data_IF_355883091149
#
_entry.id   IF_355883091149
#
_cell.length_a   1.000
_cell.length_b   1.000
_cell.length_c   1.000
_cell.angle_alpha   90.00
_cell.angle_beta   90.00
_cell.angle_gamma   90.00
#
_symmetry.space_group_name_H-M   'P 1'
#
loop_
_entity.id
_entity.type
_entity.pdbx_description
1 polymer ?
#
# COMPACT_ATOMS: atom_id res chain seq x y z
N UNK A 1 -29.18 -34.48 -19.85
CA UNK A 1 -29.54 -33.20 -20.72
C UNK A 1 -30.65 -32.34 -20.93
N UNK A 2 -30.72 -31.35 -20.34
CA UNK A 2 -29.44 -30.22 -21.21
C UNK A 2 -29.88 -29.11 -20.11
N UNK A 3 -28.66 -28.29 -20.27
CA UNK A 3 -28.04 -27.11 -20.11
C UNK A 3 -28.63 -25.94 -19.58
N UNK A 4 -28.05 -25.40 -18.41
CA UNK A 4 -28.35 -23.90 -17.88
C UNK A 4 -27.38 -23.54 -17.93
N UNK A 5 -27.07 -22.26 -18.93
CA UNK A 5 -25.72 -21.51 -19.10
C UNK A 5 -25.79 -20.20 -18.25
N UNK A 6 -24.70 -20.42 -17.22
CA UNK A 6 -25.04 -19.25 -16.45
C UNK A 6 -24.20 -18.31 -17.15
N UNK A 7 -25.02 -16.99 -17.38
CA UNK A 7 -24.36 -15.41 -17.73
C UNK A 7 -23.29 -14.72 -16.34
N UNK A 8 -22.02 -14.82 -17.45
CA UNK A 8 -21.25 -14.54 -16.38
C UNK A 8 -21.31 -12.73 -16.81
N UNK A 9 -21.42 -12.16 -15.47
CA UNK A 9 -21.57 -10.59 -15.65
C UNK A 9 -19.81 -10.06 -15.38
N UNK A 10 -19.08 -9.64 -16.52
CA UNK A 10 -17.44 -9.35 -17.23
C UNK A 10 -18.05 -7.45 -16.35
N UNK A 11 -17.47 -6.90 -15.85
CA UNK A 11 -17.48 -5.93 -14.99
C UNK A 11 -16.24 -5.36 -15.70
N UNK A 12 -16.83 -4.07 -16.76
CA UNK A 12 -15.52 -3.54 -17.66
C UNK A 12 -15.25 -2.03 -16.94
N UNK A 13 -14.18 -2.38 -15.45
CA UNK A 13 -13.82 -0.98 -15.28
C UNK A 13 -13.22 0.08 -16.12
N UNK A 14 -14.02 1.21 -16.68
CA UNK A 14 -13.79 2.25 -17.48
C UNK A 14 -12.50 3.05 -16.71
N UNK A 15 -11.54 2.47 -17.05
CA UNK A 15 -10.29 3.99 -16.40
C UNK A 15 -10.81 5.21 -17.25
N UNK A 16 -11.06 6.30 -16.58
CA UNK A 16 -10.60 7.38 -16.99
C UNK A 16 -9.48 7.82 -17.18
N UNK A 17 -8.70 7.24 -18.50
CA UNK A 17 -7.53 8.39 -18.66
C UNK A 17 -8.01 10.26 -18.82
N UNK A 18 -7.44 10.64 -17.59
CA UNK A 18 -8.03 12.43 -18.30
C UNK A 18 -6.85 12.76 -19.60
N UNK A 19 -7.03 13.60 -20.60
CA UNK A 19 -6.95 13.90 -21.50
C UNK A 19 -5.33 14.62 -20.80
N UNK A 20 -3.45 13.96 -20.82
CA UNK A 20 -2.61 14.51 -20.57
C UNK A 20 -2.67 15.87 -21.65
N UNK A 21 -3.19 17.03 -21.14
CA UNK A 21 -2.75 18.13 -21.60
C UNK A 21 -1.25 18.39 -22.94
N UNK A 22 -1.79 17.60 -23.75
CA UNK A 22 -0.05 17.81 -25.14
C UNK A 22 -0.01 19.75 -24.83
N UNK A 23 1.33 19.80 -24.66
CA UNK A 23 2.31 21.34 -24.45
C UNK A 23 2.87 21.23 -26.20
N UNK A 24 2.38 22.65 -26.22
CA UNK A 24 3.03 23.38 -27.96
C UNK A 24 4.59 23.48 -27.52
N UNK A 25 5.79 23.48 -27.75
CA UNK A 25 6.75 24.17 -27.98
C UNK A 25 7.36 24.89 -29.31
N UNK A 26 7.25 26.33 -29.68
CA UNK A 26 7.80 26.92 -30.42
C UNK A 26 9.23 27.05 -30.63
N UNK A 27 9.83 26.64 -31.96
CA UNK A 27 10.61 26.75 -32.65
C UNK A 27 10.85 27.48 -33.60
N UNK A 28 11.68 29.27 -33.51
CA UNK A 28 11.60 30.13 -34.96
C UNK A 28 13.29 29.68 -35.38
N UNK A 29 12.64 30.04 -36.57
CA UNK A 29 13.66 29.63 -38.12
C UNK A 29 14.28 30.94 -38.45
N UNK A 30 15.07 31.50 -37.88
CA UNK A 30 15.94 33.05 -38.65
C UNK A 30 16.79 32.60 -39.02
N UNK A 31 17.49 34.08 -39.72
CA UNK A 31 18.79 33.91 -40.23
C UNK A 31 19.95 33.25 -39.99
N UNK A 32 19.67 32.97 -38.21
CA UNK A 32 20.87 33.17 -37.99
C UNK A 32 21.54 31.33 -37.43
N UNK A 33 19.91 30.55 -37.64
CA UNK A 33 19.38 29.52 -37.54
C UNK A 33 17.99 29.24 -36.44
N UNK A 34 17.85 27.97 -35.76
CA UNK A 34 17.19 27.55 -34.99
C UNK A 34 16.97 28.44 -33.58
N UNK A 35 16.10 29.16 -32.97
CA UNK A 35 15.81 29.77 -32.00
C UNK A 35 14.31 29.18 -31.30
N UNK A 36 14.70 28.42 -30.30
CA UNK A 36 15.97 27.69 -29.17
C UNK A 36 16.35 26.99 -29.93
N UNK A 37 17.78 26.34 -30.50
CA UNK A 37 18.35 25.18 -31.34
C UNK A 37 17.86 24.14 -30.34
N UNK A 38 17.69 24.15 -29.69
CA UNK A 38 17.82 22.65 -28.55
C UNK A 38 16.25 22.91 -27.57
N UNK A 39 15.38 21.83 -27.31
CA UNK A 39 14.42 22.29 -26.83
C UNK A 39 14.30 20.59 -25.93
N UNK A 40 13.62 20.96 -24.91
CA UNK A 40 13.04 19.29 -23.76
C UNK A 40 11.42 19.38 -24.26
N UNK A 41 10.57 18.10 -24.30
CA UNK A 41 9.78 18.11 -24.50
C UNK A 41 9.15 16.81 -23.80
N UNK A 42 8.09 16.66 -23.35
CA UNK A 42 7.55 15.58 -22.85
C UNK A 42 6.93 14.40 -24.10
N UNK A 43 6.76 13.12 -23.86
CA UNK A 43 6.37 12.06 -24.74
C UNK A 43 4.61 12.86 -25.33
N UNK A 44 4.35 12.83 -26.31
CA UNK A 44 3.03 13.19 -26.82
C UNK A 44 2.78 14.66 -27.18
N UNK A 45 3.90 15.49 -26.81
CA UNK A 45 4.02 17.01 -26.90
C UNK A 45 4.42 17.27 -28.61
N UNK A 46 3.62 18.20 -28.63
CA UNK A 46 4.10 18.97 -30.05
C UNK A 46 5.51 20.10 -30.09
N UNK A 47 6.04 20.06 -31.55
CA UNK A 47 7.27 20.77 -31.76
C UNK A 47 6.63 21.52 -33.06
N UNK A 48 6.75 23.04 -32.42
CA UNK A 48 6.14 23.43 -33.97
C UNK A 48 7.23 24.22 -34.29
N UNK A 49 7.69 24.33 -35.51
CA UNK A 49 8.43 25.35 -36.21
C UNK A 49 7.80 26.88 -37.15
N UNK A 50 8.20 27.84 -36.93
CA UNK A 50 7.30 29.10 -37.46
C UNK A 50 9.18 29.73 -38.11
N UNK A 51 8.80 29.60 -39.74
CA UNK A 51 9.91 30.47 -40.48
C UNK A 51 9.18 31.87 -40.24
N UNK A 52 10.72 32.45 -39.27
CA UNK A 52 10.29 34.16 -38.98
C UNK A 52 11.78 34.48 -40.05
N UNK A 53 12.49 34.11 -40.68
CA UNK A 53 13.44 34.50 -41.64
C UNK A 53 12.14 34.87 -43.18
N UNK A 54 13.23 35.59 -44.00
CA UNK A 54 12.61 36.56 -45.18
C UNK A 54 12.67 35.11 -46.37
N UNK A 55 13.49 33.66 -46.62
CA UNK A 55 13.67 33.13 -47.37
C UNK A 55 12.91 32.00 -47.03
N UNK A 56 12.66 30.92 -47.96
CA UNK A 56 12.11 29.11 -47.80
C UNK A 56 12.99 28.55 -46.96
N UNK A 57 12.39 28.06 -45.89
CA UNK A 57 12.98 26.74 -44.63
C UNK A 57 12.15 25.49 -45.02
N UNK A 58 13.57 24.68 -45.16
CA UNK A 58 12.70 23.38 -44.77
C UNK A 58 13.30 22.59 -43.86
N UNK A 59 12.33 21.20 -42.43
CA UNK A 59 12.95 21.28 -41.70
C UNK A 59 12.95 19.60 -41.82
N UNK A 60 14.14 18.76 -41.67
CA UNK A 60 14.24 17.13 -41.75
C UNK A 60 14.63 16.96 -40.84
N UNK A 61 14.05 15.77 -40.17
CA UNK A 61 14.87 14.71 -39.16
C UNK A 61 14.65 14.04 -39.78
N UNK A 62 16.13 12.93 -40.04
CA UNK A 62 16.21 11.48 -40.46
C UNK A 62 15.60 10.22 -38.66
N UNK A 63 16.09 11.35 -37.59
CA UNK A 63 16.02 10.40 -36.70
C UNK A 63 14.40 10.13 -36.23
N UNK A 64 13.68 11.24 -36.25
CA UNK A 64 12.38 11.27 -36.12
C UNK A 64 11.68 10.66 -37.26
N UNK A 65 11.87 10.61 -38.65
CA UNK A 65 11.26 9.95 -39.39
C UNK A 65 10.60 11.21 -40.70
N UNK A 66 10.90 12.41 -40.35
CA UNK A 66 9.96 13.69 -41.07
C UNK A 66 10.89 13.71 -42.04
N UNK A 67 10.16 15.33 -43.09
CA UNK A 67 10.28 16.68 -43.91
C UNK A 67 9.30 17.07 -43.89
N UNK A 68 9.38 18.18 -43.47
CA UNK A 68 8.23 19.25 -43.43
C UNK A 68 8.00 19.62 -45.09
N UNK A 69 6.69 19.93 -45.44
CA UNK A 69 6.67 20.93 -46.62
C UNK A 69 7.93 22.34 -46.65
N UNK A 70 8.06 22.79 -47.68
CA UNK A 70 8.83 24.13 -47.40
C UNK A 70 8.20 24.84 -47.32
N UNK A 71 8.35 25.73 -46.21
CA UNK A 71 7.83 26.94 -44.95
C UNK A 71 8.70 28.17 -45.99
N UNK A 72 7.44 28.92 -46.62
CA UNK A 72 7.70 30.09 -47.06
C UNK A 72 7.50 31.33 -45.57
N UNK A 73 8.09 32.63 -45.54
CA UNK A 73 7.91 33.32 -44.63
C UNK A 73 6.60 33.25 -43.81
N UNK A 74 6.41 33.14 -42.72
CA UNK A 74 5.65 33.05 -41.40
C UNK A 74 4.63 32.01 -41.45
N UNK A 75 5.36 30.85 -42.27
CA UNK A 75 4.26 29.44 -42.41
C UNK A 75 4.94 28.88 -41.12
N UNK A 76 4.36 27.73 -40.61
CA UNK A 76 4.63 26.95 -39.30
C UNK A 76 4.56 25.13 -40.09
N UNK A 77 5.26 24.53 -39.31
CA UNK A 77 5.23 22.72 -39.16
C UNK A 77 5.11 22.38 -38.14
N UNK A 78 4.41 21.36 -37.40
CA UNK A 78 3.93 20.93 -36.64
C UNK A 78 4.02 19.44 -36.57
N UNK A 79 4.80 18.78 -35.05
CA UNK A 79 5.63 17.15 -35.26
C UNK A 79 5.00 16.96 -33.89
N UNK A 80 4.41 15.75 -33.78
CA UNK A 80 4.17 14.97 -32.51
C UNK A 80 5.27 13.96 -31.94
N UNK A 81 5.79 13.92 -30.92
CA UNK A 81 6.91 12.97 -30.96
C UNK A 81 6.00 12.48 -30.05
N UNK A 82 5.62 10.56 -30.46
CA UNK A 82 5.42 9.64 -29.37
C UNK A 82 6.35 8.81 -29.04
N UNK A 83 7.48 9.22 -29.21
CA UNK A 83 8.45 8.04 -28.31
C UNK A 83 9.47 8.77 -27.88
N UNK A 84 10.11 8.36 -26.54
CA UNK A 84 11.38 9.35 -25.78
C UNK A 84 12.77 9.22 -26.65
N UNK A 85 13.21 9.93 -26.66
CA UNK A 85 14.84 10.03 -27.12
C UNK A 85 15.29 11.21 -27.54
N UNK A 86 16.31 11.19 -28.32
CA UNK A 86 17.22 12.67 -28.90
C UNK A 86 17.37 12.44 -30.06
N UNK A 87 16.36 13.55 -30.64
CA UNK A 87 16.02 14.05 -32.02
C UNK A 87 16.95 14.90 -32.40
N UNK A 88 17.56 14.71 -33.51
CA UNK A 88 18.26 15.48 -34.40
C UNK A 88 17.95 15.92 -35.69
N UNK A 89 17.38 17.05 -35.63
CA UNK A 89 16.80 18.04 -36.59
C UNK A 89 17.62 19.00 -37.50
N UNK A 90 17.70 19.51 -39.07
CA UNK A 90 18.30 20.46 -39.57
C UNK A 90 17.54 20.84 -40.58
N UNK A 91 18.16 21.95 -41.35
CA UNK A 91 17.27 22.69 -42.43
C UNK A 91 17.77 22.25 -43.63
N UNK A 92 17.18 21.19 -44.53
CA UNK A 92 17.17 20.77 -45.47
C UNK A 92 18.04 21.60 -46.99
N UNK A 93 17.59 23.04 -47.02
CA UNK A 93 17.99 24.45 -47.63
C UNK A 93 19.23 24.39 -47.47
N UNK A 94 19.20 24.75 -46.21
CA UNK A 94 20.37 25.68 -45.41
C UNK A 94 21.32 24.63 -44.43
N UNK A 95 21.97 23.57 -44.78
CA UNK A 95 23.04 22.50 -44.09
C UNK A 95 23.09 23.10 -43.15
N UNK A 96 23.46 23.98 -42.76
CA UNK A 96 24.61 24.63 -41.35
C UNK A 96 23.16 24.80 -40.44
N UNK A 97 22.30 24.74 -40.34
CA UNK A 97 21.46 24.78 -39.37
C UNK A 97 20.82 23.78 -39.01
N UNK A 98 21.29 23.24 -37.60
CA UNK A 98 21.38 21.87 -36.63
C UNK A 98 20.48 22.66 -35.49
N UNK A 99 19.63 21.72 -34.94
CA UNK A 99 19.22 21.29 -33.52
C UNK A 99 18.59 20.36 -33.30
N UNK A 100 17.75 20.52 -31.80
CA UNK A 100 18.20 18.76 -31.02
C UNK A 100 16.53 19.03 -30.27
N UNK A 101 15.50 18.02 -30.61
CA UNK A 101 14.12 17.61 -29.74
C UNK A 101 14.94 16.71 -28.49
N UNK A 102 15.14 17.04 -27.19
CA UNK A 102 14.88 15.60 -26.64
C UNK A 102 13.50 15.33 -25.88
N UNK A 103 13.14 14.74 -25.93
CA UNK A 103 11.89 13.82 -25.73
C UNK A 103 11.84 12.82 -24.25
N UNK A 104 11.30 13.24 -23.37
CA UNK A 104 11.54 12.69 -22.28
C UNK A 104 10.55 11.82 -21.92
N UNK A 105 10.55 10.86 -21.37
CA UNK A 105 9.64 9.84 -20.67
C UNK A 105 8.83 10.29 -19.70
N UNK A 106 7.55 10.39 -19.77
CA UNK A 106 6.79 11.12 -18.73
C UNK A 106 7.37 10.62 -17.51
N UNK A 107 7.89 11.31 -16.39
CA UNK A 107 8.05 10.68 -14.89
C UNK A 107 6.98 10.02 -14.70
N UNK A 108 7.66 8.52 -14.09
CA UNK A 108 7.16 7.28 -13.92
C UNK A 108 6.53 8.08 -12.60
N UNK A 109 5.02 7.45 -12.36
CA UNK A 109 4.49 8.34 -10.73
C UNK A 109 4.85 7.04 -9.80
N UNK A 110 5.25 8.42 -8.78
CA UNK A 110 6.31 7.91 -7.56
C UNK A 110 5.22 6.73 -6.59
N UNK A 111 5.54 5.59 -6.42
CA UNK A 111 4.57 4.95 -5.48
C UNK A 111 5.21 3.95 -4.41
N UNK A 112 5.04 4.06 -3.70
CA UNK A 112 5.34 3.38 -2.35
C UNK A 112 3.72 2.57 -2.26
N UNK A 113 4.56 0.86 -1.97
CA UNK A 113 4.30 -0.10 -1.34
C UNK A 113 3.98 -0.22 0.40
N UNK A 114 3.32 -1.02 0.77
CA UNK A 114 3.02 -1.29 2.14
C UNK A 114 2.15 -2.35 2.18
N UNK A 115 2.54 -3.40 2.95
CA UNK A 115 1.97 -4.90 3.71
C UNK A 115 2.20 -4.54 5.56
N UNK A 116 0.94 -5.09 5.96
CA UNK A 116 1.51 -5.71 7.52
C UNK A 116 1.70 -7.02 8.04
N UNK A 117 2.89 -7.54 8.56
CA UNK A 117 2.66 -8.96 8.34
C UNK A 117 3.19 -9.36 9.97
N UNK A 118 2.46 -10.00 11.34
CA UNK A 118 1.50 -10.26 10.61
C UNK A 118 0.19 -9.45 10.88
N UNK A 119 -1.38 -9.77 9.79
CA UNK A 119 -2.66 -8.76 9.59
C UNK A 119 -3.21 -9.34 11.50
N UNK A 120 -2.90 -9.84 12.19
CA UNK A 120 -3.84 -10.09 13.07
C UNK A 120 -2.75 -10.52 14.22
N UNK A 121 -2.97 -9.63 15.02
CA UNK A 121 -1.94 -10.09 16.38
C UNK A 121 -2.75 -9.98 17.83
N UNK A 122 -2.23 -10.62 19.09
CA UNK A 122 -2.54 -10.29 20.06
C UNK A 122 -1.82 -9.12 21.19
N UNK A 123 -2.99 -8.51 21.47
CA UNK A 123 -2.78 -7.29 22.30
C UNK A 123 -1.25 -7.33 22.81
N UNK A 124 0.02 -6.44 22.49
CA UNK A 124 1.13 -6.62 22.99
C UNK A 124 2.16 -7.11 22.24
N UNK A 125 1.93 -7.73 21.10
CA UNK A 125 2.36 -8.09 20.04
C UNK A 125 2.81 -6.95 19.07
N UNK A 126 4.05 -7.64 18.33
CA UNK A 126 4.56 -5.98 17.41
C UNK A 126 3.78 -6.79 16.28
N UNK A 127 3.90 -5.66 14.95
CA UNK A 127 3.76 -6.20 13.90
C UNK A 127 4.79 -5.23 12.78
N UNK A 128 5.23 -5.97 11.69
CA UNK A 128 6.48 -5.64 10.83
C UNK A 128 5.35 -4.61 9.94
N UNK A 129 5.36 -3.34 9.61
CA UNK A 129 5.07 -2.94 7.98
C UNK A 129 6.17 -3.32 7.42
N UNK A 130 5.87 -3.34 6.39
CA UNK A 130 6.87 -3.32 5.29
C UNK A 130 6.59 -2.97 3.92
N UNK A 131 7.58 -2.62 2.96
CA UNK A 131 6.90 -2.26 1.62
C UNK A 131 8.07 -1.37 0.52
N UNK A 132 8.24 -1.09 -0.50
CA UNK A 132 9.48 -0.60 -1.09
C UNK A 132 8.83 1.06 -2.01
N UNK A 133 9.70 1.78 -2.37
CA UNK A 133 9.45 2.73 -2.80
C UNK A 133 10.03 2.47 -4.35
N UNK A 134 9.39 3.23 -5.16
CA UNK A 134 9.56 3.02 -6.82
C UNK A 134 11.21 3.48 -7.57
N UNK A 135 11.68 4.55 -6.54
CA UNK A 135 13.36 4.94 -6.93
C UNK A 135 14.01 3.65 -7.09
N UNK A 136 13.51 2.64 -6.01
CA UNK A 136 14.59 1.67 -5.35
C UNK A 136 16.08 2.36 -5.23
N UNK A 137 15.98 3.82 -4.66
CA UNK A 137 16.99 4.07 -3.89
C UNK A 137 16.97 3.82 -2.45
N UNK A 138 18.44 4.02 -1.67
CA UNK A 138 18.29 3.94 -0.45
C UNK A 138 18.66 5.14 0.08
N UNK A 139 18.51 4.89 1.72
CA UNK A 139 18.23 6.56 2.25
C UNK A 139 17.18 7.50 2.17
N UNK A 140 15.71 6.86 1.71
CA UNK A 140 14.83 7.72 1.34
C UNK A 140 14.23 7.20 2.14
N UNK A 141 13.52 8.34 3.04
CA UNK A 141 12.56 8.62 4.28
C UNK A 141 11.21 8.41 3.56
N UNK A 142 10.07 6.93 4.05
CA UNK A 142 9.31 6.68 4.71
C UNK A 142 8.08 7.05 5.65
N UNK A 143 7.44 7.72 5.80
CA UNK A 143 6.71 8.06 6.61
C UNK A 143 5.35 7.30 7.01
N UNK A 144 5.64 6.78 8.08
CA UNK A 144 4.31 5.34 8.12
C UNK A 144 3.24 6.44 9.21
N UNK A 145 1.87 6.43 9.11
CA UNK A 145 0.55 6.78 9.65
C UNK A 145 0.06 5.86 9.78
N UNK A 146 -0.81 5.82 11.24
CA UNK A 146 -1.74 5.00 11.79
C UNK A 146 -2.94 5.36 12.35
N UNK A 147 -3.93 4.77 12.01
CA UNK A 147 -5.24 5.42 12.46
C UNK A 147 -6.07 4.09 13.27
N UNK A 148 -5.80 3.90 14.79
CA UNK A 148 -6.34 3.26 15.37
C UNK A 148 -8.07 3.12 15.27
N UNK A 149 -8.57 2.32 15.86
CA UNK A 149 -10.20 2.42 16.17
C UNK A 149 -10.45 3.07 16.64
N UNK A 150 -11.69 4.50 16.16
CA UNK A 150 -12.13 5.38 16.70
C UNK A 150 -11.47 6.68 16.52
N UNK A 151 -10.37 6.67 16.19
CA UNK A 151 -9.71 7.69 15.39
C UNK A 151 -10.00 7.99 14.54
N UNK A 152 -10.63 9.37 14.04
CA UNK A 152 -10.91 9.97 12.85
C UNK A 152 -9.75 10.22 11.56
N UNK A 153 -8.74 10.47 11.82
CA UNK A 153 -7.58 10.74 11.03
C UNK A 153 -6.72 9.93 10.97
N UNK A 154 -5.32 9.54 10.21
CA UNK A 154 -3.97 8.91 10.36
C UNK A 154 -3.37 10.36 11.32
N UNK A 155 -2.62 9.79 12.07
CA UNK A 155 -1.30 10.34 12.53
C UNK A 155 -0.25 9.98 12.06
N UNK A 156 1.00 10.31 12.37
CA UNK A 156 2.13 9.62 11.89
C UNK A 156 3.11 9.18 13.22
N UNK A 157 3.59 7.87 12.89
CA UNK A 157 4.02 7.24 13.84
C UNK A 157 5.55 6.77 14.11
N UNK A 158 6.44 7.62 12.86
CA UNK A 158 7.27 7.70 12.73
C UNK A 158 7.93 6.98 10.99
N UNK A 159 9.70 6.95 10.70
CA UNK A 159 9.80 6.93 9.71
C UNK A 159 10.40 5.71 9.25
N UNK A 160 10.45 5.01 7.97
CA UNK A 160 11.58 4.00 7.92
C UNK A 160 12.51 4.62 6.62
N UNK A 161 13.67 4.68 6.61
CA UNK A 161 14.48 4.45 5.85
C UNK A 161 14.99 3.28 4.64
N UNK A 162 14.86 3.85 3.20
CA UNK A 162 14.62 2.61 2.50
C UNK A 162 15.97 1.87 2.16
N UNK A 163 16.23 0.78 1.97
CA UNK A 163 17.89 0.26 1.61
C UNK A 163 18.24 0.25 0.12
N UNK A 164 19.04 -0.03 -0.48
CA UNK A 164 19.70 -0.21 -1.72
C UNK A 164 18.46 -0.80 -2.97
N UNK A 165 17.37 -1.55 -2.48
CA UNK A 165 16.59 -1.82 -3.51
C UNK A 165 15.11 -1.49 -3.31
N UNK A 166 15.10 -0.11 -2.25
CA UNK A 166 14.04 0.58 -2.18
C UNK A 166 13.12 0.09 -1.20
N UNK A 167 13.68 -1.09 -0.71
CA UNK A 167 12.76 -1.65 0.50
C UNK A 167 12.82 -0.88 1.08
N UNK A 168 11.82 -0.90 2.93
CA UNK A 168 11.49 -0.39 3.89
C UNK A 168 11.14 -1.70 4.86
N UNK A 169 11.22 -0.74 5.92
CA UNK A 169 10.87 -1.91 7.15
C UNK A 169 10.38 -0.95 8.68
N UNK A 170 9.38 -1.14 9.22
CA UNK A 170 8.84 -0.58 10.22
C UNK A 170 8.34 -1.37 11.53
N UNK A 171 8.71 -1.29 12.50
CA UNK A 171 7.52 -2.16 13.69
C UNK A 171 6.29 -0.91 14.40
N UNK A 172 5.46 -2.01 14.50
CA UNK A 172 4.78 -1.46 15.60
C UNK A 172 4.07 -1.61 16.23
N UNK A 173 3.32 -1.46 17.43
CA UNK A 173 2.62 -2.56 18.43
C UNK A 173 1.56 -2.00 18.93
N UNK A 174 0.18 -2.06 17.99
CA UNK A 174 -1.15 -1.91 18.06
C UNK A 174 -2.08 -2.10 18.87
N UNK A 175 -2.44 -1.25 19.64
CA UNK A 175 -3.30 -1.87 21.20
C UNK A 175 -4.54 -2.37 20.88
N UNK A 176 -5.20 -1.56 19.77
CA UNK A 176 -6.97 -1.67 18.94
C UNK A 176 -6.64 -2.37 17.71
N UNK A 177 -7.88 -2.36 16.72
CA UNK A 177 -7.59 -2.63 15.31
C UNK A 177 -7.30 -1.21 14.80
N UNK A 178 -5.97 -1.10 14.13
CA UNK A 178 -5.34 -0.01 13.39
C UNK A 178 -5.15 -0.60 11.84
N UNK A 179 -5.59 0.37 11.27
CA UNK A 179 -5.35 0.94 9.48
C UNK A 179 -4.18 1.73 9.50
N UNK A 180 -3.07 1.12 8.79
CA UNK A 180 -2.02 1.81 8.30
C UNK A 180 -1.40 2.21 6.72
N UNK A 181 -1.10 3.56 6.90
CA UNK A 181 -0.27 4.15 5.55
C UNK A 181 0.79 4.54 5.53
N UNK A 182 1.58 4.49 4.17
CA UNK A 182 2.94 4.82 4.42
C UNK A 182 3.06 5.94 2.90
N UNK A 183 3.62 7.19 4.06
CA UNK A 183 3.88 8.48 2.33
C UNK A 183 5.61 8.44 2.57
N UNK A 184 5.75 8.66 0.96
CA UNK A 184 6.97 8.96 0.50
C UNK A 184 6.88 9.85 -0.08
N UNK A 185 8.16 10.92 -0.17
CA UNK A 185 7.76 11.82 -0.82
C UNK A 185 9.22 11.77 -1.82
N UNK A 186 9.20 11.72 -2.76
CA UNK A 186 10.60 11.48 -3.55
C UNK A 186 11.74 12.53 -3.59
N UNK A 187 12.90 12.46 -3.61
CA UNK A 187 13.59 13.61 -3.28
C UNK A 187 13.36 14.50 -4.75
N UNK A 188 13.13 13.94 -5.73
CA UNK A 188 13.13 14.45 -7.42
C UNK A 188 11.87 15.50 -7.39
N UNK A 189 10.91 16.00 -6.58
CA UNK A 189 10.35 17.43 -6.23
C UNK A 189 8.66 16.20 -7.09
N UNK A 190 8.46 15.06 -6.84
CA UNK A 190 7.35 14.38 -7.34
C UNK A 190 6.34 14.42 -5.97
N UNK A 191 4.89 14.28 -6.39
CA UNK A 191 3.91 14.73 -5.17
C UNK A 191 4.51 13.50 -4.84
N UNK A 192 3.62 14.11 -3.47
CA UNK A 192 3.96 12.81 -2.46
C UNK A 192 3.06 11.44 -2.76
N UNK A 193 3.26 10.25 -2.83
CA UNK A 193 2.82 9.10 -3.01
C UNK A 193 2.95 8.53 -1.87
N UNK A 194 1.31 7.74 -1.90
CA UNK A 194 0.79 6.89 -0.46
C UNK A 194 -0.08 5.95 -0.76
N UNK A 195 1.02 5.00 -0.14
CA UNK A 195 0.27 3.41 -0.40
C UNK A 195 -0.99 2.75 0.12
N UNK A 196 -1.73 1.48 -0.57
CA UNK A 196 -2.61 1.13 0.08
C UNK A 196 -2.91 1.15 1.66
N UNK A 197 -3.93 1.07 2.05
CA UNK A 197 -4.24 0.81 3.47
C UNK A 197 -3.54 -0.79 3.59
N UNK A 198 -3.19 -0.70 5.30
CA UNK A 198 -3.08 -2.14 5.85
C UNK A 198 -3.78 -2.06 6.84
N UNK A 199 -4.76 -3.00 7.31
CA UNK A 199 -5.43 -3.45 8.49
C UNK A 199 -5.19 -4.18 9.56
N UNK A 200 -4.52 -3.85 10.35
CA UNK A 200 -4.25 -5.24 11.72
C UNK A 200 -5.17 -4.88 12.81
N UNK A 201 -5.91 -6.42 12.55
CA UNK A 201 -6.48 -6.48 13.68
C UNK A 201 -6.23 -6.84 14.72
N UNK A 202 -6.73 -7.08 16.44
CA UNK A 202 -5.69 -7.14 16.96
C UNK A 202 -6.66 -8.00 18.13
N UNK A 203 -6.16 -9.15 19.05
CA UNK A 203 -6.96 -9.97 20.23
C UNK A 203 -6.89 -9.48 21.26
N UNK A 204 -7.65 -9.28 22.15
CA UNK A 204 -6.88 -9.37 23.77
C UNK A 204 -5.73 -10.39 23.81
N UNK A 205 -5.38 -10.12 24.95
CA UNK A 205 -4.51 -10.84 25.39
C UNK A 205 -5.49 -12.07 26.37
N UNK A 206 -5.74 -13.21 26.11
CA UNK A 206 -6.65 -14.26 27.18
C UNK A 206 -5.49 -15.31 27.56
N UNK A 207 -4.87 -15.21 28.80
CA UNK A 207 -4.05 -16.20 29.46
C UNK A 207 -4.99 -17.21 30.17
N UNK A 208 -3.99 -18.33 30.70
CA UNK A 208 -5.27 -19.12 31.76
C UNK A 208 -3.68 -20.40 32.05
N UNK A 209 -3.62 -20.95 33.04
CA UNK A 209 -3.24 -21.57 33.78
C UNK A 209 -3.79 -22.54 35.22
N UNK A 210 -3.36 -23.96 34.94
CA UNK A 210 -3.87 -24.53 36.32
C UNK A 210 -3.16 -23.70 37.98
N UNK A 211 -4.18 -23.67 38.24
CA UNK A 211 -3.46 -23.44 39.60
C UNK A 211 -3.42 -24.32 41.04
N UNK A 212 -4.64 -25.77 40.87
CA UNK A 212 -4.46 -27.13 41.85
C UNK A 212 -5.10 -27.76 40.79
N UNK A 213 -5.03 -28.58 41.37
CA UNK A 213 -5.69 -30.10 41.08
C UNK A 213 -5.65 -31.17 42.24
N UNK A 214 -7.07 -31.98 42.12
CA UNK A 214 -6.98 -33.13 43.20
C UNK A 214 -8.68 -34.04 42.04
N UNK A 215 -7.93 -35.10 42.19
CA UNK A 215 -7.79 -35.99 40.88
C UNK A 215 -8.14 -35.76 39.89
N UNK A 216 -9.60 -35.57 39.43
CA UNK A 216 -10.15 -35.05 38.31
C UNK A 216 -11.17 -33.26 38.15
N UNK A 217 -10.40 -33.41 39.17
CA UNK A 217 -10.92 -31.19 39.88
C UNK A 217 -10.19 -30.65 39.96
N UNK A 218 -10.09 -29.57 38.47
CA UNK A 218 -9.33 -28.56 38.21
C UNK A 218 -9.51 -27.33 38.52
N UNK A 219 -8.30 -26.50 39.25
CA UNK A 219 -9.05 -25.16 39.62
C UNK A 219 -7.69 -24.18 38.15
N UNK A 220 -8.25 -23.38 37.89
CA UNK A 220 -7.98 -22.58 36.83
C UNK A 220 -7.80 -21.75 37.26
N UNK A 221 -6.54 -20.64 36.72
CA UNK A 221 -6.65 -19.27 36.73
C UNK A 221 -6.78 -18.72 35.29
N UNK A 222 -7.49 -17.71 35.03
CA UNK A 222 -7.67 -16.94 34.00
C UNK A 222 -7.62 -15.38 33.95
N UNK A 223 -6.51 -15.07 33.38
CA UNK A 223 -6.41 -13.22 32.72
C UNK A 223 -6.55 -12.59 31.49
N UNK A 224 -7.42 -12.00 31.17
CA UNK A 224 -7.65 -11.20 30.11
C UNK A 224 -6.73 -9.84 30.34
N UNK A 225 -5.61 -9.34 29.27
CA UNK A 225 -5.16 -8.19 29.23
C UNK A 225 -5.38 -7.55 27.59
N UNK A 226 -5.52 -6.11 27.64
CA UNK A 226 -5.99 -4.92 26.71
C UNK A 226 -6.19 -3.71 27.32
N UNK A 227 -5.83 -2.75 26.42
CA UNK A 227 -6.33 -1.24 26.52
C UNK A 227 -7.33 -0.79 27.33
N UNK A 228 -8.59 -1.80 27.57
CA UNK A 228 -9.31 -1.38 28.40
C UNK A 228 -9.80 -2.65 29.37
N UNK A 229 -10.53 -2.56 30.58
CA UNK A 229 -10.17 -3.55 31.87
C UNK A 229 -11.42 -4.08 31.10
N UNK A 230 -11.33 -6.00 31.43
CA UNK A 230 -12.51 -6.96 30.83
C UNK A 230 -13.41 -6.89 32.50
N UNK A 231 -13.47 -6.02 33.13
CA UNK A 231 -14.15 -6.32 34.34
C UNK A 231 -15.71 -6.76 33.85
N UNK A 232 -15.98 -7.92 34.57
CA UNK A 232 -17.99 -7.99 33.91
C UNK A 232 -18.13 -8.49 32.62
N UNK A 233 -16.74 -8.78 31.86
CA UNK A 233 -17.05 -9.30 30.68
C UNK A 233 -16.67 -10.96 30.84
N UNK A 234 -17.08 -11.78 30.34
CA UNK A 234 -16.69 -13.32 30.22
C UNK A 234 -15.68 -14.31 29.63
N UNK A 235 -15.59 -14.64 29.93
CA UNK A 235 -14.99 -16.34 28.53
C UNK A 235 -15.45 -17.34 28.76
N UNK A 236 -15.78 -18.14 27.60
CA UNK A 236 -15.57 -19.94 28.13
C UNK A 236 -14.67 -20.35 28.13
N UNK A 237 -14.23 -21.55 29.14
CA UNK A 237 -13.83 -22.48 29.16
C UNK A 237 -14.65 -23.74 28.30
N UNK A 238 -13.86 -23.73 27.16
CA UNK A 238 -13.70 -24.43 25.95
C UNK A 238 -13.12 -26.09 26.45
N UNK A 239 -13.25 -27.16 26.18
CA UNK A 239 -12.70 -28.56 25.51
C UNK A 239 -12.90 -28.72 24.46
N UNK A 240 -11.77 -29.73 23.76
CA UNK A 240 -11.69 -30.60 22.39
C UNK A 240 -12.80 -31.72 22.64
N UNK A 241 -13.48 -31.63 22.02
CA UNK A 241 -14.39 -33.32 21.70
C UNK A 241 -13.37 -34.01 20.92
N UNK A 242 -14.21 -35.20 20.61
CA UNK A 242 -13.36 -36.53 20.19
C UNK A 242 -13.27 -36.25 18.84
N UNK A 243 -14.38 -35.55 18.17
CA UNK A 243 -14.68 -35.01 16.71
C UNK A 243 -13.71 -33.53 16.51
N UNK A 244 -12.70 -33.11 17.17
CA UNK A 244 -11.84 -31.98 17.18
C UNK A 244 -12.60 -30.51 17.03
N UNK A 245 -13.69 -30.39 17.39
CA UNK A 245 -14.62 -29.47 17.89
C UNK A 245 -14.41 -28.75 19.58
N UNK A 246 -14.43 -27.48 19.61
CA UNK A 246 -14.68 -26.76 20.06
C UNK A 246 -15.96 -26.78 21.22
N UNK A 247 -16.25 -27.41 22.52
CA UNK A 247 -17.66 -26.86 23.22
C UNK A 247 -16.67 -26.39 24.58
N UNK A 248 -17.87 -25.27 25.07
CA UNK A 248 -17.80 -25.03 26.07
C UNK A 248 -18.47 -25.30 27.39
N UNK A 249 -17.54 -25.30 27.96
CA UNK A 249 -17.82 -26.55 29.66
C UNK A 249 -18.58 -25.11 30.58
N UNK A 250 -17.61 -24.73 30.45
CA UNK A 250 -18.17 -22.92 31.82
C UNK A 250 -18.02 -21.64 31.00
N UNK A 251 -19.14 -20.53 31.32
CA UNK A 251 -18.97 -19.63 31.30
C UNK A 251 -17.95 -19.12 32.85
N UNK A 252 -17.20 -17.94 32.60
CA UNK A 252 -16.68 -17.37 33.28
C UNK A 252 -16.58 -16.54 33.09
N UNK A 253 -17.05 -15.48 34.18
CA UNK A 253 -17.20 -13.84 34.54
C UNK A 253 -15.87 -13.56 35.02
N UNK A 254 -15.51 -12.05 34.36
CA UNK A 254 -13.90 -12.00 35.34
C UNK A 254 -14.02 -10.40 36.06
N UNK A 255 -13.37 -10.61 37.17
CA UNK A 255 -13.42 -9.96 38.42
C UNK A 255 -13.31 -8.77 37.58
N UNK A 256 -12.88 -7.71 38.62
CA UNK A 256 -11.95 -6.31 38.72
C UNK A 256 -10.94 -5.56 37.94
N UNK A 257 -10.21 -6.81 38.38
CA UNK A 257 -8.34 -7.34 37.84
C UNK A 257 -8.44 -8.26 36.60
N UNK A 258 -9.55 -8.12 35.80
CA UNK A 258 -9.93 -8.70 34.31
C UNK A 258 -9.21 -10.29 34.70
N UNK A 259 -9.37 -11.03 35.91
CA UNK A 259 -8.72 -11.93 36.20
C UNK A 259 -10.27 -13.11 36.72
N UNK A 260 -10.19 -14.44 36.97
CA UNK A 260 -10.87 -15.07 37.41
C UNK A 260 -10.36 -16.64 37.77
N UNK A 261 -11.09 -17.71 39.22
CA UNK A 261 -10.41 -18.43 39.18
C UNK A 261 -11.87 -19.22 39.67
N UNK A 262 -11.50 -20.67 38.95
CA UNK A 262 -12.47 -21.15 38.76
C UNK A 262 -12.24 -22.77 38.88
N UNK A 263 -13.33 -23.53 39.09
CA UNK A 263 -13.08 -25.41 39.25
C UNK A 263 -13.76 -26.08 37.75
N UNK A 264 -13.30 -27.06 37.53
CA UNK A 264 -13.95 -27.72 36.32
C UNK A 264 -13.22 -29.18 36.87
N UNK A 265 -14.56 -29.82 36.72
CA UNK A 265 -13.85 -31.55 36.42
C UNK A 265 -13.95 -32.33 35.40
N UNK A 266 -12.37 -32.62 34.89
CA UNK A 266 -12.43 -33.07 33.23
C UNK A 266 -12.34 -34.70 33.47
N UNK A 267 -13.04 -34.79 32.19
CA UNK A 267 -13.14 -36.80 32.13
C UNK A 267 -11.39 -37.18 32.01
N UNK A 268 -12.04 -38.52 32.26
CA UNK A 268 -9.83 -39.12 33.10
C UNK A 268 -9.38 -39.20 31.55
N UNK A 269 -8.34 -39.37 31.33
CA UNK A 269 -7.46 -39.31 30.10
C UNK A 269 -7.18 -37.67 29.74
N UNK A 270 -6.89 -37.54 28.59
CA UNK A 270 -6.73 -36.48 27.90
C UNK A 270 -7.32 -35.41 27.33
N UNK A 271 -7.55 -34.39 28.24
CA UNK A 271 -8.08 -33.08 27.63
C UNK A 271 -7.54 -32.40 27.67
N UNK A 272 -7.86 -31.55 26.17
CA UNK A 272 -7.30 -30.21 25.18
C UNK A 272 -8.55 -29.30 25.65
N UNK A 273 -7.76 -27.99 26.44
CA UNK A 273 -8.59 -27.09 26.66
C UNK A 273 -8.22 -25.80 26.46
N UNK A 274 -8.89 -24.72 26.34
CA UNK A 274 -8.48 -23.19 25.81
C UNK A 274 -9.53 -22.72 26.48
N UNK A 275 -9.17 -21.08 26.77
CA UNK A 275 -10.15 -19.98 26.93
C UNK A 275 -10.31 -19.39 25.74
N UNK A 276 -11.59 -18.92 25.37
CA UNK A 276 -12.61 -18.26 24.67
C UNK A 276 -13.25 -16.76 25.28
N UNK A 277 -12.72 -15.74 24.24
CA UNK A 277 -13.76 -14.52 24.82
C UNK A 277 -14.28 -13.71 23.61
N UNK A 278 -15.66 -14.77 23.30
CA UNK A 278 -16.21 -13.74 22.40
C UNK A 278 -16.19 -12.38 22.14
N UNK A 279 -16.53 -12.25 20.53
CA UNK A 279 -16.16 -10.60 19.99
C UNK A 279 -16.58 -9.22 21.12
N UNK A 280 -18.19 -9.88 21.10
CA UNK A 280 -19.22 -9.11 21.40
C UNK A 280 -18.72 -8.76 22.97
N UNK A 281 -17.68 -9.63 24.00
CA UNK A 281 -17.28 -9.44 24.96
C UNK A 281 -15.74 -8.71 25.11
N UNK A 282 -14.82 -8.43 23.98
CA UNK A 282 -13.61 -7.73 23.71
C UNK A 282 -14.08 -6.24 23.90
N UNK A 283 -15.02 -5.81 23.25
CA UNK A 283 -15.36 -4.68 22.78
C UNK A 283 -15.09 -4.14 21.85
N UNK A 284 -15.33 -2.53 21.48
CA UNK A 284 -15.14 -2.59 20.53
C UNK A 284 -13.65 -2.27 19.52
N UNK A 285 -13.36 -2.55 18.30
CA UNK A 285 -11.89 -2.44 18.06
C UNK A 285 -11.14 -3.57 18.41
N UNK A 286 -11.49 -4.34 19.06
CA UNK A 286 -10.96 -6.21 19.24
C UNK A 286 -11.93 -6.69 18.80
N UNK A 287 -11.43 -8.01 17.92
CA UNK A 287 -11.70 -9.20 17.68
C UNK A 287 -11.73 -10.20 18.74
N UNK A 288 -12.12 -11.48 18.64
CA UNK A 288 -12.61 -12.54 19.42
C UNK A 288 -11.11 -12.69 20.26
N UNK A 289 -10.96 -12.69 21.30
CA UNK A 289 -10.09 -13.69 21.87
C UNK A 289 -9.71 -15.17 22.48
N UNK A 290 -8.31 -15.46 21.77
CA UNK A 290 -8.49 -17.22 22.18
C UNK A 290 -6.71 -17.30 22.69
N UNK A 291 -7.08 -18.03 23.63
CA UNK A 291 -5.87 -18.67 24.49
C UNK A 291 -4.91 -19.35 24.00
N UNK A 292 -3.65 -19.86 24.39
CA UNK A 292 -3.38 -21.15 23.86
C UNK A 292 -3.66 -22.31 24.80
N UNK A 293 -3.55 -23.23 23.65
CA UNK A 293 -4.31 -24.66 24.12
C UNK A 293 -3.68 -25.43 25.15
N UNK A 294 -3.97 -25.78 26.38
CA UNK A 294 -3.22 -26.53 27.44
C UNK A 294 -3.60 -28.44 26.99
N UNK A 295 -3.26 -29.61 27.10
CA UNK A 295 -2.84 -30.49 27.59
C UNK A 295 -3.18 -30.82 28.82
N UNK A 296 -3.67 -31.64 29.08
CA UNK A 296 -3.80 -32.14 30.40
C UNK A 296 -4.18 -33.53 30.50
N UNK A 297 -3.45 -34.35 31.47
CA UNK A 297 -3.95 -35.89 31.77
C UNK A 297 -3.91 -35.83 32.79
N UNK A 298 -5.57 -36.71 33.13
CA UNK A 298 -5.88 -36.99 34.50
C UNK A 298 -6.49 -38.57 34.60
#
# INVERSE_FOLDING_TARGET
MRSRILLSVLLLALVLLAPARAMTFTISITKSGFNPSSVTVGVGDTVTWTNADTVSHQVESKSAGFVSPVLKPGETYSFVYAKAGRYAYQDKAVKKFKGTVTVQKPAEAATVTQRASPALVVYGATVTLSGAVSSKRSGESVTVFAQPYGQTSFAAVGSAISGSDGGWSYLVKPKLRTVYEARWKPAAQGATATSSQASVRVRPQVGFRVKASSGRVVTFFTKARGVRSFAGKFVYFQRKNAFGRWVSLRKVTLTPTSSATFRVRLLSGRSRVRMFMPAAQTGPGYVAGISRTLTLAR
#
